data_IF_367472589694
#
_entry.id   IF_367472589694
#
_cell.length_a   1.000
_cell.length_b   1.000
_cell.length_c   1.000
_cell.angle_alpha   90.00
_cell.angle_beta   90.00
_cell.angle_gamma   90.00
#
_symmetry.space_group_name_H-M   'P 1'
#
loop_
_entity.id
_entity.type
_entity.pdbx_description
1 polymer ?
#
# COMPACT_ATOMS: atom_id res chain seq x y z
N UNK A 1 -4.38 19.00 -2.60
CA UNK A 1 -4.01 18.57 -1.44
C UNK A 1 -2.92 16.99 -1.78
N UNK A 2 -1.88 17.44 -0.65
CA UNK A 2 -1.08 16.12 -0.57
C UNK A 2 -1.07 14.83 0.00
N UNK A 3 -1.08 13.54 -0.13
CA UNK A 3 -1.61 12.13 0.43
C UNK A 3 -0.59 11.71 0.70
N UNK A 4 0.34 11.14 1.92
CA UNK A 4 1.58 10.17 1.57
C UNK A 4 0.66 9.41 1.94
N UNK A 5 1.08 7.97 0.62
CA UNK A 5 1.16 6.46 0.51
C UNK A 5 2.69 6.22 1.50
N UNK A 6 2.21 5.20 2.26
CA UNK A 6 3.52 4.30 2.76
C UNK A 6 3.07 3.01 2.66
N UNK A 7 4.42 2.95 1.57
CA UNK A 7 4.00 1.09 1.29
C UNK A 7 5.54 0.92 0.88
N UNK A 8 6.33 -0.29 0.76
CA UNK A 8 7.69 -1.03 0.47
C UNK A 8 8.38 -0.57 -0.18
N UNK A 9 8.07 -0.60 -1.88
CA UNK A 9 8.59 -0.25 -2.95
C UNK A 9 7.77 -0.03 -3.68
N UNK A 10 7.61 0.46 -4.91
CA UNK A 10 6.30 0.67 -6.15
C UNK A 10 7.39 -0.29 -7.15
N UNK A 11 7.19 -1.88 -7.24
CA UNK A 11 7.38 -2.49 -7.58
C UNK A 11 5.46 -3.24 -8.49
N UNK A 12 5.67 -4.14 -9.10
CA UNK A 12 4.46 -4.59 -10.28
C UNK A 12 3.97 -5.27 -8.37
N UNK A 13 3.82 -5.28 -7.58
CA UNK A 13 3.04 -5.64 -6.59
C UNK A 13 1.74 -5.21 -6.79
N UNK A 14 0.31 -5.79 -5.87
CA UNK A 14 -1.35 -6.09 -5.44
C UNK A 14 -1.44 -5.01 -5.03
N UNK A 15 -0.62 -4.86 -4.04
CA UNK A 15 -1.06 -2.53 -3.39
C UNK A 15 -0.39 -2.24 -4.05
N UNK A 16 1.02 -2.22 -4.75
CA UNK A 16 1.32 -1.29 -5.25
C UNK A 16 0.45 -0.80 -6.21
N UNK A 17 0.11 -2.12 -7.68
CA UNK A 17 -0.79 -1.94 -8.32
C UNK A 17 -1.73 -1.27 -8.41
N UNK A 18 -2.40 -1.55 -7.17
CA UNK A 18 -3.93 -0.77 -6.49
C UNK A 18 -3.56 0.97 -6.82
N UNK A 19 -2.68 1.16 -5.92
CA UNK A 19 -2.17 2.27 -5.83
C UNK A 19 -2.10 3.09 -7.28
N UNK A 20 -1.24 2.29 -8.08
CA UNK A 20 -1.00 3.00 -9.37
C UNK A 20 -2.21 3.28 -9.95
N UNK A 21 -2.97 2.14 -10.13
CA UNK A 21 -4.28 2.48 -10.96
C UNK A 21 -5.32 3.39 -10.18
N UNK A 22 -5.59 3.55 -9.01
CA UNK A 22 -6.17 4.95 -8.07
C UNK A 22 -5.42 5.77 -8.69
N UNK A 23 -4.43 6.28 -8.72
CA UNK A 23 -3.43 7.15 -9.08
C UNK A 23 -2.97 7.77 -10.16
N UNK A 24 -3.63 6.99 -11.63
CA UNK A 24 -3.31 7.29 -12.63
C UNK A 24 -5.37 7.99 -13.22
N UNK A 25 -5.95 7.32 -12.15
CA UNK A 25 -7.52 7.68 -12.50
C UNK A 25 -8.15 8.93 -11.94
N UNK A 26 -7.09 9.36 -10.87
CA UNK A 26 -7.50 10.50 -9.93
C UNK A 26 -7.35 11.67 -10.65
N UNK A 27 -7.98 12.76 -10.42
CA UNK A 27 -8.08 14.02 -10.47
C UNK A 27 -6.90 14.46 -9.84
N UNK A 28 -5.36 14.61 -10.88
CA UNK A 28 -4.73 15.02 -9.74
C UNK A 28 -4.21 16.61 -9.04
N UNK A 29 -4.85 17.36 -9.77
CA UNK A 29 -4.75 19.20 -9.71
C UNK A 29 -5.46 18.85 -8.62
N UNK A 30 -6.21 18.41 -7.91
CA UNK A 30 -7.11 18.39 -6.80
C UNK A 30 -6.24 17.48 -5.59
N UNK A 31 -5.64 16.43 -5.95
CA UNK A 31 -5.57 15.16 -4.94
C UNK A 31 -4.39 14.70 -5.86
N UNK A 32 -3.15 15.16 -4.69
CA UNK A 32 -1.51 14.74 -5.82
C UNK A 32 -1.08 13.70 -4.26
N UNK A 33 -0.27 12.45 -4.77
CA UNK A 33 0.05 11.49 -3.68
C UNK A 33 1.88 11.43 -3.72
N UNK A 34 2.71 11.55 -2.45
CA UNK A 34 3.70 11.63 -2.36
C UNK A 34 3.90 10.09 -1.63
N UNK A 35 5.01 9.66 -1.90
CA UNK A 35 5.42 8.13 -1.41
C UNK A 35 6.39 7.94 -0.44
N UNK A 36 6.59 7.50 0.63
CA UNK A 36 7.36 7.32 1.76
C UNK A 36 7.38 5.28 1.27
N UNK A 37 9.18 5.19 1.15
CA UNK A 37 9.27 4.11 0.22
C UNK A 37 10.72 3.55 1.77
N UNK A 38 10.59 2.18 1.87
CA UNK A 38 11.59 1.83 2.60
C UNK A 38 13.00 1.25 1.87
N UNK A 39 12.47 0.76 0.63
CA UNK A 39 13.62 0.58 0.14
C UNK A 39 14.70 1.18 -1.05
N UNK A 40 15.81 1.38 -0.48
CA UNK A 40 16.61 2.73 -1.05
C UNK A 40 16.78 2.37 -2.84
N UNK A 41 16.60 1.18 -3.51
CA UNK A 41 16.38 0.78 -4.77
C UNK A 41 15.67 1.70 -5.92
N UNK A 42 14.96 2.01 -6.42
CA UNK A 42 13.96 2.45 -7.43
C UNK A 42 13.26 0.93 -7.55
N UNK A 43 11.90 1.43 -7.78
CA UNK A 43 11.14 0.42 -8.14
C UNK A 43 10.37 0.63 -9.68
N UNK A 44 9.78 -0.53 -10.15
CA UNK A 44 9.15 -0.39 -11.12
C UNK A 44 8.05 0.87 -11.90
N UNK A 45 7.29 0.98 -11.04
CA UNK A 45 6.34 2.46 -10.87
C UNK A 45 7.67 4.54 -10.60
N UNK A 46 8.51 4.16 -10.05
CA UNK A 46 9.20 5.37 -9.89
C UNK A 46 9.10 6.33 -10.88
N UNK A 47 9.72 5.98 -12.20
CA UNK A 47 9.61 7.07 -13.02
C UNK A 47 8.32 7.24 -13.51
N UNK A 48 7.27 6.37 -13.65
CA UNK A 48 5.83 6.90 -13.83
C UNK A 48 5.44 8.01 -12.56
N UNK A 49 5.39 7.75 -11.60
CA UNK A 49 5.20 8.45 -10.17
C UNK A 49 5.70 10.15 -10.01
N UNK A 50 7.15 9.78 -10.44
CA UNK A 50 7.41 11.36 -11.09
C UNK A 50 6.91 11.54 -12.04
N UNK A 51 6.78 11.31 -13.36
CA UNK A 51 6.10 11.27 -14.08
C UNK A 51 4.90 12.23 -13.79
N UNK A 52 4.17 11.70 -13.02
CA UNK A 52 2.84 11.81 -13.02
C UNK A 52 2.49 13.24 -11.58
N UNK A 53 4.09 14.02 -10.90
CA UNK A 53 3.95 14.86 -10.22
C UNK A 53 3.89 14.21 -8.50
N UNK A 54 4.33 13.28 -8.38
CA UNK A 54 4.69 12.34 -7.32
C UNK A 54 6.08 12.66 -6.42
N UNK A 55 6.00 12.53 -5.19
CA UNK A 55 7.55 12.30 -4.84
C UNK A 55 7.99 11.51 -4.03
N UNK A 56 9.26 11.20 -3.99
CA UNK A 56 9.68 9.82 -3.47
C UNK A 56 10.20 10.31 -2.12
N UNK A 57 9.81 9.56 -1.07
CA UNK A 57 10.76 9.96 0.40
C UNK A 57 11.21 8.19 0.69
N UNK A 58 12.99 8.76 0.72
CA UNK A 58 13.07 6.80 1.40
C UNK A 58 13.86 6.85 2.81
N UNK A 59 13.09 5.88 3.39
CA UNK A 59 14.08 5.66 5.48
C UNK A 59 14.31 4.43 5.33
N UNK A 60 14.99 3.90 6.14
CA UNK A 60 15.63 2.67 6.09
C UNK A 60 14.61 1.42 6.38
N UNK A 61 14.31 0.60 5.93
CA UNK A 61 13.48 -0.81 6.34
C UNK A 61 13.40 -0.95 7.83
N UNK A 62 12.12 -0.97 8.41
CA UNK A 62 11.58 -1.48 9.48
C UNK A 62 12.37 -2.83 9.84
N UNK A 63 13.16 -3.11 10.78
CA UNK A 63 13.31 -4.66 11.41
C UNK A 63 12.90 -4.93 12.62
N UNK A 64 12.31 -4.20 12.80
CA UNK A 64 11.82 -3.83 14.81
C UNK A 64 13.38 -3.78 15.85
N UNK A 65 14.57 -3.98 15.53
CA UNK A 65 15.52 -3.81 16.37
C UNK A 65 15.68 -2.01 16.02
N UNK A 66 15.61 -1.78 14.35
CA UNK A 66 16.02 -0.58 14.16
C UNK A 66 14.81 0.32 15.13
N UNK A 67 13.81 0.51 15.57
CA UNK A 67 12.42 1.03 15.81
C UNK A 67 13.10 2.28 16.66
N UNK A 68 14.12 2.51 17.17
CA UNK A 68 14.44 4.16 17.95
C UNK A 68 14.52 4.89 16.10
N UNK A 69 15.66 4.46 15.50
CA UNK A 69 15.79 4.81 14.34
C UNK A 69 14.83 5.13 13.28
N UNK A 70 13.97 4.69 13.03
CA UNK A 70 13.27 4.21 12.12
C UNK A 70 12.21 5.51 12.72
N UNK A 71 11.36 5.32 14.10
CA UNK A 71 11.31 6.48 14.42
C UNK A 71 11.49 7.85 14.22
N UNK A 72 13.05 8.23 14.83
CA UNK A 72 13.63 9.36 14.36
C UNK A 72 13.32 9.98 12.96
N UNK A 73 13.82 9.12 12.08
CA UNK A 73 13.81 9.40 10.93
C UNK A 73 11.92 9.45 9.86
N UNK A 74 11.36 9.05 10.57
CA UNK A 74 9.85 9.58 10.00
C UNK A 74 9.41 10.36 10.61
N UNK A 75 9.82 10.42 12.25
CA UNK A 75 9.06 11.97 13.04
C UNK A 75 9.96 13.30 12.00
N UNK A 76 11.00 13.17 11.90
CA UNK A 76 11.83 14.61 11.30
C UNK A 76 11.27 14.28 9.75
N UNK A 77 11.04 13.62 9.23
CA UNK A 77 10.23 13.91 7.75
C UNK A 77 8.95 14.27 8.02
N UNK A 78 7.87 13.90 8.96
CA UNK A 78 6.70 14.54 9.23
C UNK A 78 6.89 15.89 9.90
N UNK A 79 7.79 16.54 10.57
CA UNK A 79 8.22 17.60 10.97
C UNK A 79 8.46 18.76 9.56
N UNK A 80 9.22 18.14 8.69
CA UNK A 80 9.74 19.04 7.23
C UNK A 80 8.31 19.05 7.01
N UNK A 81 7.35 17.97 6.53
CA UNK A 81 6.44 18.02 5.73
C UNK A 81 5.34 18.20 6.22
N UNK A 82 4.36 19.14 6.65
CA UNK A 82 3.03 19.76 7.41
C UNK A 82 2.30 19.26 6.84
N UNK A 83 2.56 19.63 5.27
CA UNK A 83 1.45 19.73 3.82
C UNK A 83 0.55 18.20 3.93
N UNK A 84 1.43 16.47 4.30
CA UNK A 84 0.76 15.84 4.63
C UNK A 84 -0.62 15.59 5.72
N UNK A 85 -1.48 16.15 5.13
CA UNK A 85 -2.67 16.29 6.04
C UNK A 85 -3.41 14.68 5.85
N UNK A 86 -3.45 13.79 4.97
CA UNK A 86 -3.75 12.25 5.44
C UNK A 86 -2.59 11.15 4.66
N UNK A 87 -2.36 10.17 5.82
CA UNK A 87 -1.11 9.70 5.85
C UNK A 87 -1.52 8.16 5.30
N UNK A 88 -1.76 7.46 3.97
CA UNK A 88 -2.51 5.92 3.86
C UNK A 88 -1.09 5.02 4.32
N UNK A 89 -1.57 4.44 4.99
CA UNK A 89 -0.28 3.15 5.29
C UNK A 89 -0.63 1.54 4.53
N UNK A 90 0.16 1.01 3.80
CA UNK A 90 -0.16 -0.59 3.27
C UNK A 90 0.98 -0.99 4.15
N UNK A 91 1.63 -0.85 5.07
CA UNK A 91 2.82 -1.72 5.45
C UNK A 91 2.25 -1.95 7.05
N UNK A 92 1.82 -3.30 7.08
CA UNK A 92 1.32 -3.81 8.62
C UNK A 92 2.69 -3.72 9.93
N UNK A 93 3.63 -4.52 9.47
CA UNK A 93 4.49 -4.61 10.78
C UNK A 93 5.22 -3.38 11.06
N UNK A 94 5.55 -1.94 10.56
CA UNK A 94 5.34 -0.89 10.91
C UNK A 94 4.39 0.12 10.73
N UNK A 95 3.25 -0.04 10.99
CA UNK A 95 2.04 0.94 10.69
C UNK A 95 1.88 1.47 12.44
N UNK A 96 2.19 0.58 13.38
CA UNK A 96 1.69 1.57 14.79
C UNK A 96 2.95 2.58 14.99
N UNK A 97 4.45 2.92 14.25
CA UNK A 97 5.19 3.51 14.58
C UNK A 97 5.10 4.35 13.61
N UNK A 98 4.75 4.44 12.30
CA UNK A 98 4.65 5.83 11.53
C UNK A 98 3.65 6.70 11.27
N UNK A 99 2.53 5.95 11.76
CA UNK A 99 0.98 6.46 11.77
C UNK A 99 0.71 7.20 13.48
N UNK A 100 1.67 6.60 14.63
CA UNK A 100 1.83 7.57 15.58
C UNK A 100 2.33 8.68 15.63
N UNK A 101 3.57 8.58 14.38
CA UNK A 101 4.20 9.93 14.20
C UNK A 101 3.26 10.91 12.84
N UNK A 102 2.59 10.63 12.41
CA UNK A 102 1.98 11.13 11.35
C UNK A 102 0.71 11.74 12.31
N UNK A 103 0.40 11.03 13.47
CA UNK A 103 -0.99 11.50 14.23
C UNK A 103 -0.17 12.83 15.47
N UNK A 104 0.51 12.54 15.34
CA UNK A 104 1.35 13.48 16.28
C UNK A 104 1.61 15.12 15.79
N UNK A 105 1.66 14.95 14.51
CA UNK A 105 1.83 16.19 13.41
C UNK A 105 0.12 16.51 13.36
N UNK A 106 -0.94 16.13 13.46
CA UNK A 106 -2.35 16.28 12.83
C UNK A 106 -2.62 15.73 12.16
N UNK A 107 -2.01 14.51 11.56
CA UNK A 107 -2.51 14.25 10.29
C UNK A 107 -3.31 13.22 10.61
N UNK A 108 -4.53 12.55 9.67
CA UNK A 108 -5.49 11.97 9.50
C UNK A 108 -4.98 10.37 9.27
N UNK A 109 -5.31 9.43 9.74
CA UNK A 109 -4.19 8.53 9.81
C UNK A 109 -5.19 6.89 9.07
N UNK A 110 -5.03 6.45 8.04
CA UNK A 110 -5.54 5.25 7.76
C UNK A 110 -4.26 3.82 7.25
N UNK A 111 -5.02 2.90 7.97
CA UNK A 111 -3.88 1.94 7.80
C UNK A 111 -5.14 0.85 6.94
N UNK A 112 -4.02 -0.18 5.47
CA UNK A 112 -5.05 -0.59 4.83
C UNK A 112 -4.40 -2.09 4.90
N UNK A 113 -5.58 -2.86 5.24
CA UNK A 113 -4.70 -4.44 4.53
C UNK A 113 -5.18 -4.95 3.33
N UNK A 114 -3.75 -5.07 2.44
CA UNK A 114 -3.78 -5.83 0.89
C UNK A 114 -3.93 -7.41 1.24
N UNK A 115 -3.85 -8.19 2.26
CA UNK A 115 -3.87 -9.72 2.16
C UNK A 115 -4.07 -10.28 3.45
N UNK A 116 -4.39 -11.67 3.71
CA UNK A 116 -4.49 -12.33 5.08
C UNK A 116 -2.96 -12.33 4.84
N UNK A 117 -3.09 -12.69 6.85
CA UNK A 117 -1.51 -12.65 7.06
C UNK A 117 -1.29 -14.85 6.91
N UNK A 118 -0.45 -15.01 5.85
CA UNK A 118 -0.37 -16.59 5.83
C UNK A 118 0.81 -16.69 6.23
N UNK A 119 1.53 -15.34 7.06
CA UNK A 119 2.78 -16.76 7.64
C UNK A 119 2.59 -17.32 9.45
N UNK A 120 2.58 -18.43 9.07
CA UNK A 120 2.32 -19.08 10.13
C UNK A 120 3.76 -19.12 11.65
N UNK A 121 3.36 -19.28 12.52
CA UNK A 121 4.36 -20.03 13.69
C UNK A 121 5.15 -18.53 14.42
N UNK A 122 6.42 -18.83 15.32
CA UNK A 122 6.60 -17.76 15.40
C UNK A 122 6.68 -16.38 15.50
N UNK A 123 7.22 -16.62 13.91
CA UNK A 123 6.92 -15.40 13.05
C UNK A 123 5.58 -14.97 12.48
N UNK A 124 4.85 -15.33 12.17
CA UNK A 124 3.32 -14.87 12.70
C UNK A 124 3.11 -14.07 13.80
N UNK A 125 3.35 -15.16 14.76
CA UNK A 125 2.72 -14.26 15.86
C UNK A 125 3.60 -12.96 16.59
N UNK A 126 4.58 -13.04 16.35
CA UNK A 126 5.67 -11.88 16.18
C UNK A 126 4.95 -10.49 15.47
N UNK A 127 4.98 -10.90 14.06
CA UNK A 127 4.25 -10.07 13.14
C UNK A 127 2.83 -9.49 14.07
N UNK A 128 1.93 -10.17 14.31
CA UNK A 128 1.09 -9.74 14.94
C UNK A 128 0.59 -9.19 16.15
N UNK A 129 1.70 -9.47 16.93
CA UNK A 129 2.16 -8.43 18.64
C UNK A 129 2.14 -7.07 17.64
N UNK A 130 3.39 -7.07 17.26
CA UNK A 130 3.71 -5.71 16.63
C UNK A 130 3.49 -4.80 15.52
N UNK A 131 2.05 -5.60 15.23
CA UNK A 131 1.04 -4.78 14.22
C UNK A 131 -0.64 -4.28 14.74
N UNK A 132 -0.22 -5.20 16.05
CA UNK A 132 -1.77 -5.15 16.79
C UNK A 132 -2.31 -3.70 17.31
N UNK A 133 -0.80 -2.71 18.10
CA UNK A 133 -1.32 -1.78 17.96
C UNK A 133 -2.22 -0.41 17.43
N UNK A 134 -1.36 -1.18 15.91
CA UNK A 134 -2.18 -0.25 14.79
C UNK A 134 -3.68 0.30 14.98
N UNK A 135 -4.80 -0.65 15.49
CA UNK A 135 -6.10 -0.95 16.07
C UNK A 135 -6.25 0.31 16.83
N UNK A 136 -5.31 0.65 17.51
CA UNK A 136 -5.42 2.40 18.18
C UNK A 136 -5.23 3.07 18.28
N UNK A 137 -4.31 3.08 17.06
CA UNK A 137 -3.59 4.51 16.37
C UNK A 137 -4.47 4.84 15.14
N UNK A 138 -4.87 3.75 14.14
CA UNK A 138 -5.31 4.85 12.79
C UNK A 138 -6.64 5.37 13.58
N UNK A 139 -7.26 5.98 12.76
CA UNK A 139 -8.23 6.70 12.86
C UNK A 139 -9.22 6.71 11.70
N UNK A 140 -9.17 5.99 10.72
CA UNK A 140 -9.45 4.75 9.42
C UNK A 140 -8.79 3.65 9.37
N UNK A 141 -9.92 2.51 8.61
CA UNK A 141 -9.27 1.35 8.11
C UNK A 141 -9.81 1.35 6.76
N UNK A 142 -8.82 0.46 6.25
CA UNK A 142 -9.38 0.52 4.77
C UNK A 142 -8.70 -1.50 4.93
N UNK A 143 -9.62 -2.30 3.84
CA UNK A 143 -9.09 -3.55 3.77
C UNK A 143 -9.38 -4.13 1.77
N UNK A 144 -8.87 -4.69 1.18
CA UNK A 144 -8.93 -5.23 0.13
C UNK A 144 -10.43 -6.15 -0.02
N UNK A 145 -10.46 -6.79 1.08
CA UNK A 145 -11.42 -8.15 1.53
C UNK A 145 -12.25 -7.87 3.07
N UNK A 146 -13.13 -7.94 3.69
CA UNK A 146 -13.83 -8.34 4.65
C UNK A 146 -13.27 -9.52 5.63
N UNK A 147 -12.45 -10.26 4.64
CA UNK A 147 -11.42 -11.42 5.63
C UNK A 147 -9.79 -10.88 5.81
N UNK A 148 -9.17 -9.86 4.71
CA UNK A 148 -7.99 -9.27 4.88
C UNK A 148 -8.52 -8.18 6.07
N UNK A 149 -9.57 -7.64 6.17
CA UNK A 149 -10.04 -6.54 7.42
C UNK A 149 -10.28 -7.43 8.97
N UNK A 150 -10.68 -8.78 8.62
CA UNK A 150 -10.67 -9.39 10.07
C UNK A 150 -9.48 -10.04 10.73
N UNK A 151 -8.37 -10.40 9.46
CA UNK A 151 -7.43 -11.07 10.29
C UNK A 151 -6.53 -9.74 10.70
N UNK A 152 -6.49 -8.82 10.12
CA UNK A 152 -5.72 -7.27 10.40
C UNK A 152 -6.13 -6.88 11.63
N UNK A 153 -7.63 -6.54 11.65
CA UNK A 153 -7.82 -5.07 12.40
C UNK A 153 -9.16 -5.76 13.45
N UNK A 154 -9.27 -7.32 13.15
CA UNK A 154 -10.20 -7.87 14.02
C UNK A 154 -12.00 -7.39 13.79
N UNK A 155 -12.92 -8.08 14.53
CA UNK A 155 -14.07 -8.39 14.24
C UNK A 155 -14.97 -6.91 14.50
N UNK A 156 -14.37 -6.07 15.81
CA UNK A 156 -15.19 -4.92 16.41
C UNK A 156 -14.30 -4.32 15.99
N UNK A 157 -13.93 -3.74 14.57
CA UNK A 157 -13.10 -2.90 13.61
C UNK A 157 -13.99 -2.39 12.53
N UNK A 158 -14.13 -4.05 12.09
CA UNK A 158 -14.77 -4.53 10.74
C UNK A 158 -15.87 -4.30 10.32
N UNK A 159 -16.53 -4.17 12.12
CA UNK A 159 -17.99 -4.13 12.47
C UNK A 159 -18.70 -2.84 12.33
N UNK A 160 -17.62 -1.84 12.36
CA UNK A 160 -17.51 -0.43 12.72
C UNK A 160 -17.47 0.83 12.12
N UNK A 161 -17.99 1.67 12.30
CA UNK A 161 -18.31 2.89 11.13
C UNK A 161 -17.04 3.53 10.64
N UNK A 162 -16.05 3.11 11.53
CA UNK A 162 -14.30 3.46 10.58
C UNK A 162 -13.45 2.37 10.04
N UNK A 163 -14.62 1.88 9.21
CA UNK A 163 -14.07 0.98 8.24
C UNK A 163 -14.41 0.62 7.02
N UNK A 164 -14.00 0.27 6.13
CA UNK A 164 -14.41 0.34 4.60
C UNK A 164 -13.20 -1.43 4.00
N UNK A 165 -14.16 -1.63 2.79
CA UNK A 165 -13.44 -2.61 2.29
C UNK A 165 -13.86 -1.80 0.49
N UNK A 166 -12.40 -2.11 0.49
CA UNK A 166 -11.98 -1.31 -1.39
C UNK A 166 -11.02 -2.36 -1.66
N UNK A 167 -11.92 -3.47 -2.74
CA UNK A 167 -11.12 -3.98 -3.52
C UNK A 167 -10.50 -3.62 -4.40
N UNK A 168 -9.12 -4.01 -4.88
CA UNK A 168 -8.68 -3.62 -5.98
C UNK A 168 -8.71 -3.84 -7.18
N UNK A 169 -8.96 -2.64 -7.48
CA UNK A 169 -9.64 -1.98 -8.89
C UNK A 169 -8.65 -2.33 -10.42
N UNK A 170 -9.14 -2.70 -11.52
CA UNK A 170 -8.46 -2.56 -12.41
C UNK A 170 -9.27 -1.90 -13.61
N UNK A 171 -7.98 -1.60 -14.47
CA UNK A 171 -8.79 -0.70 -15.80
C UNK A 171 -9.11 -2.34 -16.49
N UNK A 172 -9.95 -2.93 -16.74
CA UNK A 172 -11.10 -3.74 -17.42
C UNK A 172 -10.58 -3.39 -18.63
N UNK A 173 -10.42 -2.13 -19.12
CA UNK A 173 -10.41 -1.75 -20.76
C UNK A 173 -9.06 -2.52 -21.34
N UNK A 174 -7.88 -2.79 -20.53
CA UNK A 174 -6.99 -3.08 -20.61
C UNK A 174 -6.75 -4.79 -20.74
N UNK A 175 -7.54 -5.14 -20.05
CA UNK A 175 -7.71 -7.21 -20.15
C UNK A 175 -9.03 -7.01 -21.22
N UNK A 176 -9.57 -6.35 -21.87
CA UNK A 176 -10.63 -6.84 -22.79
C UNK A 176 -10.06 -8.18 -24.15
N UNK A 177 -10.92 -8.70 -24.23
CA UNK A 177 -10.09 -9.92 -24.97
C UNK A 177 -10.03 -9.65 -26.33
N UNK A 178 -9.00 -9.79 -26.56
CA UNK A 178 -8.64 -9.54 -28.27
C UNK A 178 -8.09 -10.89 -28.82
N UNK A 179 -8.82 -11.40 -30.14
CA UNK A 179 -8.96 -12.73 -30.33
C UNK A 179 -7.70 -12.43 -31.39
N UNK A 180 -7.16 -11.41 -31.82
CA UNK A 180 -6.36 -11.43 -32.93
C UNK A 180 -5.14 -11.49 -32.06
N UNK A 181 -4.75 -10.70 -30.87
CA UNK A 181 -3.61 -10.01 -30.21
C UNK A 181 -3.50 -12.00 -29.46
N UNK A 182 -4.34 -12.50 -29.26
CA UNK A 182 -4.68 -14.03 -28.61
C UNK A 182 -3.84 -14.90 -29.73
N UNK A 183 -4.60 -15.30 -30.71
CA UNK A 183 -3.48 -16.04 -31.93
C UNK A 183 -2.08 -15.27 -32.21
N UNK A 184 -1.91 -14.35 -31.93
CA UNK A 184 -0.73 -13.97 -32.59
C UNK A 184 0.30 -14.28 -31.54
N UNK A 185 -0.06 -14.13 -30.20
CA UNK A 185 0.68 -14.32 -29.01
C UNK A 185 1.11 -15.98 -28.65
N UNK A 186 -0.07 -16.61 -29.33
CA UNK A 186 0.39 -17.58 -29.13
C UNK A 186 0.83 -18.41 -30.62
N UNK A 187 1.01 -17.88 -31.65
CA UNK A 187 1.82 -18.34 -32.76
C UNK A 187 3.05 -18.07 -32.23
N UNK A 188 3.37 -16.94 -31.69
CA UNK A 188 4.64 -16.23 -31.58
C UNK A 188 5.48 -17.03 -30.24
N UNK A 189 4.64 -18.05 -29.10
CA UNK A 189 5.10 -18.69 -28.27
C UNK A 189 5.10 -20.08 -29.12
N UNK A 190 4.76 -20.13 -29.88
CA UNK A 190 4.50 -21.74 -30.58
C UNK A 190 3.76 -22.79 -30.17
N UNK A 191 2.27 -21.85 -29.62
CA UNK A 191 1.29 -23.00 -28.85
C UNK A 191 0.15 -22.52 -29.72
N UNK A 192 0.05 -22.59 -31.04
CA UNK A 192 -0.85 -22.68 -31.74
C UNK A 192 -1.83 -23.87 -32.02
N UNK A 193 -2.97 -23.75 -31.72
CA UNK A 193 -4.29 -24.71 -31.76
C UNK A 193 -4.26 -25.57 -30.23
N UNK A 194 -3.43 -24.96 -29.50
CA UNK A 194 -3.62 -25.48 -28.12
C UNK A 194 -4.06 -24.95 -26.93
N UNK A 195 -5.22 -25.29 -26.10
CA UNK A 195 -5.71 -24.41 -25.16
C UNK A 195 -4.63 -23.63 -24.12
N UNK A 196 -4.78 -22.92 -23.92
CA UNK A 196 -3.38 -22.25 -22.77
C UNK A 196 -4.36 -21.20 -21.28
N UNK A 197 -3.79 -22.46 -20.30
CA UNK A 197 -4.64 -21.43 -19.19
C UNK A 197 -3.06 -20.64 -18.20
N UNK A 198 -3.35 -19.48 -17.71
CA UNK A 198 -2.45 -18.75 -17.41
C UNK A 198 -2.89 -18.49 -15.45
#
# INVERSE_FOLDING_TARGET
>A
MRVLQVIGVMDRGGAETMVMNLYRAMDRDRIQFDFLVHEQREGDYDAEIERLGGRFFRVPRFTGLNAGAYRRSVRALFAEHPEWRVVHGHIGSCAPVYLSEAKRVGAFTIAHSHAQNYVGGLAGLAFNVAAHPVRRVADYFMACSREAGLDRFGGAIVEGERFAIVPNGFDMTRYACDEAAHEQAKAELGLSGRPVVC
#
